data_IF_427725607128
#
_entry.id   IF_427725607128
#
_cell.length_a   1.000
_cell.length_b   1.000
_cell.length_c   1.000
_cell.angle_alpha   90.00
_cell.angle_beta   90.00
_cell.angle_gamma   90.00
#
_symmetry.space_group_name_H-M   'P 1'
#
loop_
_entity.id
_entity.type
_entity.pdbx_description
1 polymer ?
#
# COMPACT_ATOMS: atom_id res chain seq x y z
N UNK A 1 16.42 17.20 4.05
CA UNK A 1 15.62 17.60 4.47
C UNK A 1 15.07 19.07 5.20
N UNK A 2 16.56 19.53 5.85
CA UNK A 2 16.64 20.52 6.46
C UNK A 2 15.73 21.84 5.52
N UNK A 3 16.53 21.98 4.16
CA UNK A 3 16.03 23.18 3.30
C UNK A 3 14.72 22.71 3.02
N UNK A 4 14.38 21.61 2.87
CA UNK A 4 12.90 21.24 2.45
C UNK A 4 11.41 21.92 3.40
N UNK A 5 12.05 21.36 4.03
CA UNK A 5 11.25 21.98 5.65
C UNK A 5 11.39 23.56 6.03
N UNK A 6 12.54 23.83 5.75
CA UNK A 6 12.77 25.34 5.96
C UNK A 6 12.32 26.51 5.08
N UNK A 7 12.17 25.70 3.41
CA UNK A 7 11.18 26.40 2.32
C UNK A 7 9.21 25.95 2.81
N UNK A 8 9.09 25.22 3.40
CA UNK A 8 7.56 24.60 4.04
C UNK A 8 7.49 23.60 4.74
N UNK A 9 7.22 24.70 5.36
CA UNK A 9 7.37 24.19 7.26
C UNK A 9 6.34 23.36 7.66
N UNK A 10 5.05 23.18 7.05
CA UNK A 10 3.75 22.52 6.75
C UNK A 10 3.92 21.61 5.90
N UNK A 11 4.29 20.33 6.88
CA UNK A 11 4.93 19.16 5.74
C UNK A 11 4.98 18.17 6.54
N UNK A 12 4.28 17.11 5.53
CA UNK A 12 4.56 15.18 6.15
C UNK A 12 6.04 14.89 5.54
N UNK A 13 6.49 14.27 6.51
CA UNK A 13 7.78 14.02 6.47
C UNK A 13 7.32 12.08 6.86
N UNK A 14 7.85 11.55 5.72
CA UNK A 14 7.60 10.04 5.39
C UNK A 14 8.92 9.52 5.62
N UNK A 15 9.28 8.55 6.62
CA UNK A 15 10.72 7.74 6.86
C UNK A 15 10.15 6.58 6.57
N UNK A 16 10.55 5.81 5.23
CA UNK A 16 10.14 4.14 4.97
C UNK A 16 11.20 3.40 5.79
N UNK A 17 10.66 2.62 6.04
CA UNK A 17 11.71 1.02 6.84
C UNK A 17 12.44 1.63 7.23
N UNK A 18 12.27 2.49 8.08
CA UNK A 18 13.26 3.25 9.63
C UNK A 18 13.79 1.99 10.19
N UNK A 19 13.99 0.82 10.53
CA UNK A 19 14.32 -0.07 10.92
C UNK A 19 15.89 -0.48 10.16
N UNK A 20 15.93 0.10 8.66
CA UNK A 20 17.30 -0.30 8.09
C UNK A 20 18.17 0.83 8.18
N UNK A 21 17.38 2.00 9.25
CA UNK A 21 18.39 3.22 8.58
C UNK A 21 19.92 2.74 9.89
N UNK A 22 20.84 3.98 9.71
CA UNK A 22 21.52 3.91 10.84
C UNK A 22 21.75 4.11 11.92
N UNK A 23 22.38 3.55 13.13
CA UNK A 23 21.80 4.79 14.94
C UNK A 23 22.45 5.65 14.64
N UNK A 24 23.00 6.24 13.60
CA UNK A 24 22.95 7.85 13.79
C UNK A 24 21.97 8.73 13.47
N UNK A 25 21.40 8.21 12.30
CA UNK A 25 20.19 8.99 11.82
C UNK A 25 18.76 9.08 12.99
N UNK A 26 19.07 7.71 14.16
CA UNK A 26 17.96 8.31 15.01
C UNK A 26 18.53 8.91 16.22
N UNK A 27 19.51 9.47 15.94
CA UNK A 27 19.98 10.60 17.23
C UNK A 27 19.45 12.04 16.37
N UNK A 28 19.52 11.95 15.29
CA UNK A 28 18.89 13.60 14.08
C UNK A 28 17.60 13.47 14.15
N UNK A 29 16.70 12.47 14.29
CA UNK A 29 15.05 11.98 14.98
C UNK A 29 15.40 12.56 16.42
N UNK A 30 15.73 11.52 16.82
CA UNK A 30 15.29 12.26 18.73
C UNK A 30 15.51 13.82 18.60
N UNK A 31 15.91 14.47 17.88
CA UNK A 31 16.23 15.90 17.97
C UNK A 31 14.74 16.69 17.44
N UNK A 32 14.40 15.93 16.47
CA UNK A 32 13.51 16.12 15.52
C UNK A 32 12.22 15.92 16.45
N UNK A 33 12.02 14.75 16.91
CA UNK A 33 10.70 14.62 17.97
C UNK A 33 10.64 15.00 19.25
N UNK A 34 11.97 15.76 20.16
CA UNK A 34 12.25 16.71 20.96
C UNK A 34 11.93 17.70 21.14
N UNK A 35 12.98 18.29 20.27
CA UNK A 35 13.15 19.96 20.36
C UNK A 35 12.29 20.45 19.21
N UNK A 36 11.85 19.63 18.47
CA UNK A 36 11.09 20.21 16.94
C UNK A 36 11.99 20.84 16.05
N UNK A 37 12.84 20.73 16.27
CA UNK A 37 14.60 21.51 15.64
C UNK A 37 15.31 20.57 15.37
N UNK A 38 15.72 20.54 14.16
CA UNK A 38 17.40 20.02 13.79
C UNK A 38 18.28 21.45 13.47
N UNK A 39 19.40 21.17 13.75
CA UNK A 39 20.62 21.72 13.11
C UNK A 39 21.67 21.24 12.15
N UNK A 40 21.09 21.59 10.65
CA UNK A 40 22.09 21.37 9.58
C UNK A 40 23.67 21.47 10.01
N UNK A 41 24.21 20.61 9.29
CA UNK A 41 25.83 20.94 9.11
C UNK A 41 26.68 22.29 8.81
N UNK A 42 25.50 23.33 8.57
CA UNK A 42 26.12 24.35 8.29
C UNK A 42 25.59 25.48 9.63
N UNK A 43 25.30 25.08 10.63
CA UNK A 43 24.88 25.42 11.63
C UNK A 43 23.82 26.30 11.34
N UNK A 44 22.61 25.66 10.60
CA UNK A 44 21.36 26.37 10.54
C UNK A 44 20.32 25.85 11.55
N UNK A 45 19.57 26.27 12.26
CA UNK A 45 18.32 25.78 12.71
C UNK A 45 17.47 25.46 12.53
N UNK A 46 16.92 24.68 11.85
CA UNK A 46 15.30 24.37 11.28
C UNK A 46 14.12 24.10 12.04
N UNK A 47 13.24 24.68 12.00
CA UNK A 47 12.15 24.56 12.75
C UNK A 47 11.04 23.25 12.13
N UNK A 48 11.00 22.14 13.00
CA UNK A 48 10.03 21.11 12.43
C UNK A 48 8.34 21.01 13.44
N UNK A 49 8.24 21.87 14.10
CA UNK A 49 7.03 21.85 14.98
C UNK A 49 5.85 21.84 14.47
N UNK A 50 5.68 22.16 12.90
CA UNK A 50 4.60 22.24 12.05
C UNK A 50 4.53 20.92 11.19
N UNK A 51 5.59 20.38 11.24
CA UNK A 51 5.45 18.95 10.26
C UNK A 51 4.93 17.64 11.53
N UNK A 52 4.31 16.80 10.26
CA UNK A 52 3.75 15.39 10.56
C UNK A 52 4.43 14.63 10.00
N UNK A 53 5.13 14.14 11.21
CA UNK A 53 6.37 12.84 11.15
C UNK A 53 5.72 11.86 11.02
N UNK A 54 6.02 10.41 9.97
CA UNK A 54 4.98 9.38 9.61
C UNK A 54 6.56 8.31 9.57
N UNK A 55 6.74 7.39 10.57
CA UNK A 55 7.57 6.36 10.29
C UNK A 55 6.99 4.96 9.56
N UNK A 56 7.70 4.42 8.97
CA UNK A 56 6.81 2.91 8.57
C UNK A 56 8.39 1.77 9.22
N UNK A 57 7.73 0.57 9.55
CA UNK A 57 8.89 -0.36 9.64
C UNK A 57 7.93 -1.49 9.17
N UNK A 58 8.97 -2.68 8.69
CA UNK A 58 8.58 -3.78 8.22
C UNK A 58 8.96 -5.10 9.74
N UNK A 59 9.31 -4.34 10.78
CA UNK A 59 9.52 -5.08 12.03
C UNK A 59 8.26 -5.65 12.90
N UNK A 60 8.18 -7.08 12.96
CA UNK A 60 7.04 -7.74 13.40
C UNK A 60 6.33 -8.29 12.63
N UNK A 61 6.49 -7.61 10.89
CA UNK A 61 5.19 -7.85 9.96
C UNK A 61 5.51 -9.80 9.93
N UNK A 62 6.22 -10.40 9.88
CA UNK A 62 6.30 -11.94 10.28
C UNK A 62 5.59 -12.68 10.82
N UNK A 63 5.65 -11.84 12.36
CA UNK A 63 4.65 -12.47 13.23
C UNK A 63 3.32 -12.48 13.28
N UNK A 64 3.07 -11.32 12.39
CA UNK A 64 1.58 -11.12 11.69
C UNK A 64 0.97 -11.99 11.08
N UNK A 65 1.95 -12.14 10.25
CA UNK A 65 1.79 -13.22 9.08
C UNK A 65 1.68 -15.03 9.81
N UNK A 66 2.75 -14.89 10.74
CA UNK A 66 1.73 -16.26 11.22
C UNK A 66 1.05 -16.37 12.27
N UNK A 67 0.27 -15.04 13.14
CA UNK A 67 -1.06 -15.34 13.79
C UNK A 67 -2.15 -15.71 12.65
N UNK A 68 -2.26 -15.59 11.53
CA UNK A 68 -3.30 -16.13 10.88
C UNK A 68 -2.99 -18.11 10.36
N UNK A 69 -3.71 -18.92 11.22
CA UNK A 69 -4.05 -19.91 11.18
C UNK A 69 -3.57 -20.63 9.75
N UNK A 70 -2.63 -21.71 9.74
CA UNK A 70 -2.05 -22.44 8.10
C UNK A 70 -3.23 -23.50 8.37
N UNK A 71 -4.45 -23.49 7.47
CA UNK A 71 -5.47 -25.01 7.45
C UNK A 71 -6.54 -24.57 7.70
N UNK A 72 -7.37 -23.68 8.64
CA UNK A 72 -8.85 -24.22 8.98
C UNK A 72 -9.67 -22.80 10.02
N UNK A 73 -8.66 -21.93 10.16
CA UNK A 73 -9.23 -21.10 10.36
C UNK A 73 -9.50 -19.90 9.24
N UNK A 74 -8.81 -19.83 8.31
CA UNK A 74 -8.85 -18.79 7.24
C UNK A 74 -10.35 -18.53 6.48
N UNK A 75 -10.90 -19.45 6.72
CA UNK A 75 -12.55 -19.01 6.07
C UNK A 75 -13.59 -18.29 7.22
N UNK A 76 -13.27 -18.50 8.42
CA UNK A 76 -14.18 -17.77 9.58
C UNK A 76 -13.63 -16.05 9.79
N UNK A 77 -12.43 -15.42 9.23
CA UNK A 77 -12.10 -14.73 9.29
C UNK A 77 -11.11 -14.66 10.90
N UNK A 78 -10.32 -13.67 10.53
CA UNK A 78 -9.60 -13.60 12.09
C UNK A 78 -10.90 -12.65 13.33
N UNK A 79 -10.63 -13.78 14.23
CA UNK A 79 -11.33 -13.19 15.37
C UNK A 79 -10.81 -11.88 15.88
N UNK A 80 -11.62 -10.89 16.66
CA UNK A 80 -10.90 -9.94 17.31
C UNK A 80 -9.87 -9.88 18.22
N UNK A 81 -9.71 -11.36 19.05
CA UNK A 81 -8.76 -11.93 19.86
C UNK A 81 -7.43 -12.38 18.65
N UNK A 82 -7.65 -12.47 18.21
CA UNK A 82 -6.21 -12.99 17.00
C UNK A 82 -5.57 -12.06 16.88
N UNK A 83 -6.42 -10.71 16.25
CA UNK A 83 -6.29 -9.47 16.14
C UNK A 83 -5.13 -8.85 17.50
N UNK A 84 -5.70 -8.59 18.28
CA UNK A 84 -5.15 -8.06 19.33
C UNK A 84 -3.81 -8.99 19.93
N UNK A 85 -3.54 -10.42 19.67
CA UNK A 85 -2.29 -11.33 20.13
C UNK A 85 -1.46 -10.52 19.24
N UNK A 86 -1.83 -10.82 17.79
CA UNK A 86 -0.96 -10.20 16.77
C UNK A 86 -0.46 -8.73 16.91
N UNK A 87 -1.12 -8.02 17.67
CA UNK A 87 -0.32 -6.58 17.68
C UNK A 87 0.53 -6.53 18.69
N UNK A 88 -0.17 -7.21 19.81
CA UNK A 88 1.04 -7.54 21.06
C UNK A 88 2.08 -7.84 20.66
N UNK A 89 2.30 -9.05 19.98
CA UNK A 89 3.35 -9.33 19.56
C UNK A 89 4.50 -8.48 18.49
N UNK A 90 3.65 -7.94 17.68
CA UNK A 90 4.23 -6.44 17.07
C UNK A 90 4.82 -5.75 17.58
N UNK A 91 4.12 -5.39 18.92
CA UNK A 91 4.78 -4.33 19.71
C UNK A 91 5.57 -4.55 20.35
N UNK A 92 5.47 -5.57 20.53
CA UNK A 92 7.03 -6.35 21.38
C UNK A 92 8.22 -6.95 20.23
N UNK A 93 7.90 -7.03 18.91
CA UNK A 93 9.38 -6.93 18.24
C UNK A 93 9.68 -5.98 18.08
N UNK A 94 8.40 -4.37 17.86
CA UNK A 94 9.37 -3.22 18.02
C UNK A 94 9.96 -2.84 18.98
N UNK A 95 9.42 -3.22 20.42
CA UNK A 95 10.23 -2.67 21.60
C UNK A 95 11.92 -3.47 21.78
N UNK A 96 11.96 -4.55 20.83
CA UNK A 96 13.45 -5.26 20.95
C UNK A 96 14.54 -4.49 19.64
N UNK A 97 13.64 -4.02 18.35
CA UNK A 97 14.44 -3.34 17.77
C UNK A 97 14.62 -2.15 17.62
N UNK A 98 14.04 -1.22 18.64
CA UNK A 98 13.96 -0.35 19.11
C UNK A 98 14.49 0.60 20.09
N UNK A 99 14.98 1.22 20.18
CA UNK A 99 15.64 1.68 21.85
C UNK A 99 14.41 1.98 22.20
N UNK A 100 14.03 2.21 23.85
CA UNK A 100 12.91 2.77 24.45
C UNK A 100 12.98 4.79 24.31
N UNK A 101 14.11 5.12 24.07
CA UNK A 101 14.24 6.19 24.10
C UNK A 101 13.42 7.34 22.64
N UNK A 102 13.92 5.94 22.21
CA UNK A 102 13.10 6.42 20.85
C UNK A 102 11.35 6.54 20.50
N UNK A 103 11.25 5.06 21.53
CA UNK A 103 9.91 5.08 21.09
C UNK A 103 8.74 5.62 22.21
N UNK A 104 9.67 6.24 23.29
CA UNK A 104 8.68 7.10 24.08
C UNK A 104 8.66 8.81 23.53
N UNK A 105 8.94 8.58 22.29
CA UNK A 105 9.06 10.80 21.58
C UNK A 105 8.41 10.13 20.52
N UNK A 106 8.16 8.62 20.23
CA UNK A 106 6.18 8.87 19.00
C UNK A 106 5.00 8.82 19.86
N UNK A 107 4.75 10.00 19.13
CA UNK A 107 3.08 9.61 19.90
C UNK A 107 2.06 8.71 20.27
N UNK A 108 2.03 7.87 19.02
CA UNK A 108 1.14 7.02 18.92
C UNK A 108 1.74 5.64 17.50
N UNK A 109 1.77 4.32 18.28
CA UNK A 109 2.01 3.63 17.07
C UNK A 109 0.81 2.99 16.75
N UNK A 110 0.89 2.85 15.61
CA UNK A 110 -0.30 2.07 14.58
C UNK A 110 0.30 0.83 14.16
N UNK A 111 -0.77 -0.17 14.91
CA UNK A 111 0.02 -1.79 14.04
C UNK A 111 -0.72 -2.00 12.89
N UNK A 112 -0.57 -2.28 11.39
CA UNK A 112 -1.68 -2.26 10.42
C UNK A 112 -2.01 -4.08 10.69
N UNK A 113 -3.26 -4.65 10.69
CA UNK A 113 -3.48 -5.45 10.38
C UNK A 113 -3.44 -5.94 9.32
N UNK A 114 -3.05 -7.34 8.55
CA UNK A 114 -3.20 -8.44 7.16
C UNK A 114 -4.47 -8.36 6.80
N UNK A 115 -4.41 -7.68 5.27
CA UNK A 115 -5.61 -7.41 4.28
C UNK A 115 -6.36 -8.84 4.40
N UNK A 116 -7.77 -8.97 4.43
CA UNK A 116 -8.46 -9.70 4.36
C UNK A 116 -8.91 -9.96 2.70
N UNK A 117 -9.40 -10.91 1.91
CA UNK A 117 -9.69 -10.81 0.79
C UNK A 117 -10.90 -9.78 0.26
N UNK A 118 -11.41 -10.11 1.34
CA UNK A 118 -12.63 -8.86 0.63
C UNK A 118 -11.75 -7.64 0.73
N UNK A 119 -10.95 -6.80 1.57
CA UNK A 119 -10.40 -5.79 1.47
C UNK A 119 -9.37 -5.78 0.22
N UNK A 120 -8.44 -6.80 0.18
CA UNK A 120 -7.79 -7.01 -1.25
C UNK A 120 -8.86 -6.96 -2.35
N UNK A 121 -10.19 -7.35 -2.70
CA UNK A 121 -10.85 -7.01 -3.81
C UNK A 121 -11.25 -5.84 -3.98
N UNK A 122 -11.51 -4.66 -2.71
CA UNK A 122 -11.86 -3.27 -2.53
C UNK A 122 -10.49 -3.05 -3.31
N UNK A 123 -9.04 -3.12 -3.08
CA UNK A 123 -7.92 -2.58 -3.56
C UNK A 123 -8.49 -2.70 -5.16
N UNK A 124 -8.74 -4.33 -5.57
CA UNK A 124 -8.59 -4.51 -7.24
C UNK A 124 -9.19 -3.43 -8.01
N UNK A 125 -10.43 -3.30 -7.07
CA UNK A 125 -11.55 -2.25 -7.97
C UNK A 125 -10.79 -0.55 -7.65
N UNK A 126 -10.12 -0.36 -6.62
CA UNK A 126 -9.45 1.40 -6.55
C UNK A 126 -8.45 1.19 -7.75
N UNK A 127 -7.68 0.54 -8.14
CA UNK A 127 -7.05 0.00 -9.08
C UNK A 127 -7.50 0.26 -10.65
N UNK A 128 -8.95 -0.93 -10.68
CA UNK A 128 -9.61 -0.81 -11.69
C UNK A 128 -10.07 0.44 -12.11
N UNK A 129 -10.65 1.15 -10.87
CA UNK A 129 -11.13 2.90 -11.19
C UNK A 129 -10.13 3.82 -11.72
N UNK A 130 -8.56 3.43 -11.40
CA UNK A 130 -7.64 4.59 -12.40
C UNK A 130 -7.64 4.17 -13.15
N UNK A 131 -7.58 2.54 -14.09
CA UNK A 131 -7.60 2.08 -15.13
C UNK A 131 -8.73 3.04 -15.88
N UNK A 132 -9.84 2.76 -15.63
CA UNK A 132 -11.59 3.30 -15.99
C UNK A 132 -11.18 4.88 -16.30
N UNK A 133 -10.44 5.28 -15.45
CA UNK A 133 -9.98 6.73 -15.73
C UNK A 133 -9.14 6.80 -16.88
N UNK A 134 -7.80 6.40 -16.91
CA UNK A 134 -7.44 6.15 -18.13
C UNK A 134 -7.91 6.35 -19.05
N UNK A 135 -8.88 5.20 -19.38
CA UNK A 135 -9.32 4.77 -21.06
C UNK A 135 -10.02 5.79 -21.34
N UNK A 136 -10.87 6.14 -20.45
CA UNK A 136 -12.46 6.73 -20.46
C UNK A 136 -11.89 8.83 -21.18
N UNK A 137 -10.44 8.81 -20.96
CA UNK A 137 -9.82 10.01 -21.45
C UNK A 137 -9.89 9.89 -22.85
N UNK A 138 -9.44 8.50 -23.36
CA UNK A 138 -9.32 7.83 -24.33
C UNK A 138 -11.13 7.34 -25.41
N UNK A 139 -12.15 7.89 -25.04
CA UNK A 139 -13.38 7.52 -25.04
C UNK A 139 -13.30 6.28 -25.17
N UNK A 140 -13.16 5.45 -24.06
CA UNK A 140 -13.37 4.14 -23.79
C UNK A 140 -14.22 3.55 -22.82
N UNK A 141 -15.34 2.95 -22.24
CA UNK A 141 -15.91 2.79 -21.38
C UNK A 141 -15.62 1.46 -20.69
N UNK A 142 -15.00 0.92 -19.59
CA UNK A 142 -14.84 -0.68 -19.47
C UNK A 142 -15.74 -0.65 -17.96
N UNK A 143 -16.60 -2.52 -18.09
CA UNK A 143 -16.89 -3.11 -16.85
C UNK A 143 -16.19 -4.35 -16.80
N UNK A 144 -15.82 -4.67 -15.51
CA UNK A 144 -14.78 -5.88 -15.30
C UNK A 144 -16.19 -6.79 -14.38
N UNK A 145 -16.47 -7.87 -14.90
CA UNK A 145 -17.15 -8.62 -14.02
C UNK A 145 -16.16 -9.11 -12.32
N UNK A 146 -17.52 -9.61 -11.56
CA UNK A 146 -16.65 -10.12 -10.43
C UNK A 146 -15.60 -11.22 -10.19
N UNK A 147 -15.74 -12.19 -11.55
CA UNK A 147 -15.07 -13.68 -11.80
C UNK A 147 -13.85 -12.87 -12.44
N UNK A 148 -13.59 -11.54 -12.85
CA UNK A 148 -12.38 -10.91 -13.63
C UNK A 148 -11.66 -10.42 -12.43
N UNK A 149 -12.85 -9.98 -11.63
CA UNK A 149 -11.93 -9.13 -10.51
C UNK A 149 -11.33 -10.46 -9.38
N UNK A 150 -12.00 -11.39 -8.80
CA UNK A 150 -11.77 -12.34 -8.44
C UNK A 150 -9.94 -13.19 -8.87
N UNK A 151 -10.49 -13.23 -10.65
CA UNK A 151 -8.79 -13.84 -11.23
C UNK A 151 -7.80 -12.81 -11.08
N UNK A 152 -7.96 -11.25 -11.20
CA UNK A 152 -7.17 -10.26 -10.94
C UNK A 152 -6.44 -10.22 -9.68
N UNK A 153 -7.10 -10.45 -8.23
CA UNK A 153 -6.55 -10.79 -6.83
C UNK A 153 -6.02 -12.26 -7.24
N UNK A 154 -6.07 -13.48 -7.75
CA UNK A 154 -5.60 -14.69 -7.49
C UNK A 154 -4.09 -14.40 -8.28
N UNK A 155 -4.36 -14.01 -9.58
CA UNK A 155 -2.89 -13.44 -10.26
C UNK A 155 -2.45 -12.53 -9.67
N UNK A 156 -2.47 -11.48 -8.96
CA UNK A 156 -1.85 -10.19 -8.48
C UNK A 156 -1.41 -10.33 -7.04
N UNK A 157 -1.69 -11.07 -6.16
CA UNK A 157 -1.86 -11.65 -4.61
C UNK A 157 -0.80 -12.54 -4.17
N UNK A 158 0.41 -11.74 -3.54
CA UNK A 158 1.56 -12.63 -2.91
C UNK A 158 1.49 -12.94 -1.91
N UNK A 159 1.54 -13.94 -1.26
CA UNK A 159 1.65 -13.82 0.54
C UNK A 159 2.56 -12.91 1.16
N UNK A 160 3.86 -13.12 0.34
CA UNK A 160 5.33 -12.45 0.61
C UNK A 160 5.25 -11.05 0.47
N UNK A 161 4.68 -10.10 -0.63
CA UNK A 161 4.48 -9.08 -1.12
C UNK A 161 3.03 -8.13 -0.80
N UNK A 162 2.32 -8.96 -0.53
CA UNK A 162 0.49 -8.89 -0.34
C UNK A 162 0.05 -8.05 -1.77
N UNK A 163 -0.71 -7.22 -0.98
CA UNK A 163 -1.01 -6.37 -2.70
C UNK A 163 -0.21 -5.27 -4.06
N UNK A 164 1.05 -5.83 -3.32
CA UNK A 164 2.08 -4.65 -4.28
C UNK A 164 2.02 -5.39 -5.65
N UNK A 165 1.82 -6.46 -5.98
CA UNK A 165 1.93 -7.03 -7.64
C UNK A 165 0.53 -6.50 -8.04
N UNK A 166 -0.72 -6.00 -7.70
CA UNK A 166 -1.95 -6.21 -7.92
C UNK A 166 -1.45 -5.04 -9.26
N UNK A 167 -1.35 -4.01 -8.63
CA UNK A 167 -1.01 -2.25 -10.03
C UNK A 167 -0.63 -2.96 -11.06
N UNK A 168 0.54 -4.30 -11.20
CA UNK A 168 0.97 -4.36 -12.33
C UNK A 168 0.83 -5.69 -12.83
N UNK A 169 -0.10 -6.33 -12.23
CA UNK A 169 -0.74 -7.30 -12.85
C UNK A 169 -2.13 -6.64 -13.76
N UNK A 170 -2.58 -5.62 -12.83
CA UNK A 170 -4.07 -5.12 -13.59
C UNK A 170 -3.45 -3.89 -14.82
N UNK A 171 -2.35 -3.82 -14.56
CA UNK A 171 -1.51 -3.35 -15.37
C UNK A 171 -1.38 -3.60 -16.72
N UNK A 172 -1.11 -4.88 -16.46
CA UNK A 172 -0.59 -6.06 -18.11
C UNK A 172 -1.82 -6.71 -18.35
N UNK A 173 -2.36 -7.10 -17.61
CA UNK A 173 -3.55 -8.15 -18.02
C UNK A 173 -5.00 -7.43 -18.36
N UNK A 174 -5.37 -5.97 -18.32
CA UNK A 174 -6.40 -4.99 -18.09
C UNK A 174 -5.65 -3.70 -19.17
N UNK A 175 -5.27 -2.92 -18.71
CA UNK A 175 -4.54 -1.43 -19.63
C UNK A 175 -3.58 -2.06 -21.11
N UNK A 176 -2.54 -2.78 -20.87
CA UNK A 176 -2.16 -3.49 -22.00
C UNK A 176 -2.66 -3.95 -22.81
N UNK A 177 -3.39 -4.59 -22.22
CA UNK A 177 -5.02 -5.68 -23.44
C UNK A 177 -5.01 -4.36 -23.93
N UNK A 178 -5.89 -3.60 -23.31
CA UNK A 178 -7.22 -2.98 -23.81
C UNK A 178 -6.53 -2.06 -24.69
N UNK A 179 -5.17 -1.48 -24.77
CA UNK A 179 -4.37 -0.98 -26.04
C UNK A 179 -4.37 -1.76 -26.96
N UNK A 180 -3.47 -2.63 -27.01
CA UNK A 180 -3.39 -3.51 -27.55
C UNK A 180 -4.62 -3.37 -28.71
N UNK A 181 -6.14 -3.90 -28.02
CA UNK A 181 -7.21 -4.20 -28.71
C UNK A 181 -7.31 -3.40 -29.78
N UNK A 182 -7.08 -1.73 -29.06
CA UNK A 182 -7.59 -0.73 -29.72
C UNK A 182 -6.70 -0.36 -30.47
N UNK A 183 -5.56 -0.30 -30.73
CA UNK A 183 -4.26 0.03 -31.62
C UNK A 183 -4.60 -1.33 -32.80
N UNK A 184 -5.29 -2.47 -32.70
CA UNK A 184 -5.50 -3.30 -33.50
C UNK A 184 -6.96 -3.27 -34.49
N UNK A 185 -7.62 -2.05 -33.60
CA UNK A 185 -9.09 -1.16 -34.31
C UNK A 185 -10.24 -2.37 -33.38
N UNK A 186 -10.33 -3.20 -33.40
CA UNK A 186 -11.03 -4.40 -32.44
C UNK A 186 -12.33 -3.41 -31.71
N UNK A 187 -11.79 -2.17 -30.85
CA UNK A 187 -12.58 -1.60 -29.96
C UNK A 187 -12.19 0.16 -31.10
N UNK A 188 -13.47 0.79 -31.22
CA UNK A 188 -13.40 2.03 -30.99
C UNK A 188 -13.75 3.19 -30.53
N UNK A 189 -13.62 4.16 -30.43
CA UNK A 189 -13.96 5.39 -29.71
C UNK A 189 -15.45 5.32 -29.50
N UNK A 190 -15.85 5.52 -28.24
CA UNK A 190 -17.12 5.31 -27.74
C UNK A 190 -17.29 3.97 -27.47
N UNK A 191 -16.47 3.10 -27.27
CA UNK A 191 -16.84 1.42 -26.83
C UNK A 191 -17.00 1.46 -25.72
N UNK A 192 -18.24 0.44 -25.25
CA UNK A 192 -18.23 -0.12 -24.13
C UNK A 192 -17.57 -1.60 -23.90
N UNK A 193 -16.97 -1.50 -23.19
CA UNK A 193 -16.01 -2.82 -22.87
C UNK A 193 -16.50 -3.87 -22.04
N UNK A 194 -16.79 -5.61 -21.98
CA UNK A 194 -17.11 -5.78 -20.93
C UNK A 194 -15.86 -6.66 -20.68
N UNK A 195 -15.35 -7.00 -19.53
CA UNK A 195 -14.32 -8.13 -19.18
C UNK A 195 -14.87 -8.81 -18.05
N UNK A 196 -14.30 -9.83 -18.62
CA UNK A 196 -14.42 -11.14 -17.98
C UNK A 196 -13.96 -12.20 -18.06
N UNK A 197 -13.74 -13.43 -17.27
CA UNK A 197 -12.54 -14.79 -17.26
C UNK A 197 -12.97 -15.51 -18.19
N UNK A 198 -11.69 -15.41 -19.12
CA UNK A 198 -11.92 -16.84 -20.18
C UNK A 198 -10.89 -18.00 -19.54
N UNK A 199 -11.44 -18.89 -18.51
CA UNK A 199 -10.27 -19.72 -17.90
C UNK A 199 -9.21 -18.86 -17.41
N UNK A 200 -7.78 -18.98 -17.24
CA UNK A 200 -6.71 -18.19 -17.12
C UNK A 200 -6.72 -17.02 -17.34
N UNK A 201 -7.27 -16.40 -18.35
CA UNK A 201 -6.91 -15.01 -19.01
C UNK A 201 -8.50 -14.14 -18.88
N UNK A 202 -7.91 -13.24 -19.27
CA UNK A 202 -9.06 -12.13 -19.36
C UNK A 202 -9.59 -11.53 -20.73
N UNK A 203 -10.80 -12.03 -21.46
CA UNK A 203 -11.54 -11.49 -22.43
C UNK A 203 -12.34 -10.09 -22.46
N UNK A 204 -12.40 -10.00 -23.42
CA UNK A 204 -12.69 -8.27 -23.66
C UNK A 204 -13.72 -8.24 -24.91
N UNK A 205 -15.01 -7.94 -24.57
CA UNK A 205 -15.93 -8.00 -25.60
C UNK A 205 -16.74 -6.80 -25.56
N UNK A 206 -16.95 -6.24 -26.77
CA UNK A 206 -17.31 -4.90 -26.52
C UNK A 206 -19.03 -5.25 -26.81
N UNK A 207 -19.77 -3.96 -25.91
CA UNK A 207 -20.94 -4.20 -25.43
C UNK A 207 -22.03 -3.48 -26.44
N UNK A 208 -22.32 -4.30 -27.34
CA UNK A 208 -23.36 -3.77 -28.19
C UNK A 208 -24.65 -2.90 -27.62
N UNK A 209 -24.64 -1.39 -28.05
CA UNK A 209 -25.90 -0.52 -27.54
C UNK A 209 -27.38 -1.11 -28.03
#
# INVERSE_FOLDING_TARGET
>A
LTEAVRRRPYAVLLFDEIEKAHPDVFNLLLQILEDGRLTDGQGRTVDFRNTVVIMTSNVGARDLAKGQGLGFTAEKGLSEGDHQKARERALEAMKQSFRPEFLNRVDDIVVFRSLSKVELLQIVDLLLREVEKRVKDRGIEIQVSEEARNLLLEKGYDPKFGARPLRRTIQKMVEDRLADLFLEGKFRQGAKVWVETEGDQLSFRELQA
#
